data_IF_429885221511
#
_entry.id   IF_429885221511
#
_cell.length_a   1.000
_cell.length_b   1.000
_cell.length_c   1.000
_cell.angle_alpha   90.00
_cell.angle_beta   90.00
_cell.angle_gamma   90.00
#
_symmetry.space_group_name_H-M   'P 1'
#
loop_
_entity.id
_entity.type
_entity.pdbx_description
1 polymer ?
#
# COMPACT_ATOMS: atom_id res chain seq x y z
N UNK A 1 -12.27 10.22 -3.74
CA UNK A 1 -10.71 9.82 -3.78
C UNK A 1 -9.86 11.07 -4.80
N UNK A 2 -10.57 11.27 -5.36
CA UNK A 2 -10.23 12.14 -6.66
C UNK A 2 -9.46 13.69 -5.68
N UNK A 3 -10.95 14.35 -4.95
CA UNK A 3 -10.40 15.19 -4.65
C UNK A 3 -9.34 15.22 -3.31
N UNK A 4 -9.19 13.95 -2.33
CA UNK A 4 -8.43 13.71 -1.34
C UNK A 4 -6.92 13.86 -2.20
N UNK A 5 -6.56 12.55 -3.39
CA UNK A 5 -5.56 13.26 -4.20
C UNK A 5 -4.91 14.27 -4.61
N UNK A 6 -6.08 14.93 -5.33
CA UNK A 6 -5.54 16.49 -5.81
C UNK A 6 -5.55 17.32 -4.16
N UNK A 7 -5.82 17.61 -3.07
CA UNK A 7 -5.72 17.75 -1.86
C UNK A 7 -4.33 17.70 -1.37
N UNK A 8 -3.48 16.52 -1.22
CA UNK A 8 -2.33 15.06 -0.96
C UNK A 8 -1.53 15.98 -1.68
N UNK A 9 -1.66 15.75 -2.95
CA UNK A 9 -0.55 16.15 -3.99
C UNK A 9 -0.35 17.64 -3.94
N UNK A 10 -1.35 18.65 -4.23
CA UNK A 10 -1.23 20.31 -3.72
C UNK A 10 -0.52 20.79 -2.55
N UNK A 11 -0.82 19.87 -1.53
CA UNK A 11 -0.39 20.18 -0.24
C UNK A 11 1.03 19.84 -0.47
N UNK A 12 1.22 18.30 -0.93
CA UNK A 12 2.85 18.07 -0.76
C UNK A 12 3.53 18.53 -1.53
N UNK A 13 3.34 19.07 -2.69
CA UNK A 13 4.16 20.25 -3.77
C UNK A 13 4.51 21.24 -3.07
N UNK A 14 3.87 22.19 -2.34
CA UNK A 14 3.50 23.42 -1.56
C UNK A 14 4.76 22.80 -0.83
N UNK A 15 3.99 22.10 0.25
CA UNK A 15 5.09 21.86 1.52
C UNK A 15 6.73 21.59 0.63
N UNK A 16 7.28 20.60 -0.17
CA UNK A 16 8.15 20.51 -1.30
C UNK A 16 9.20 21.95 -1.94
N UNK A 17 8.23 22.90 -2.33
CA UNK A 17 8.61 24.35 -2.68
C UNK A 17 8.94 24.94 -1.46
N UNK A 18 8.56 25.14 -0.38
CA UNK A 18 8.33 25.60 0.90
C UNK A 18 10.09 25.14 1.67
N UNK A 19 10.17 23.81 1.54
CA UNK A 19 11.29 23.01 2.04
C UNK A 19 12.61 23.67 0.87
N UNK A 20 12.62 23.22 -0.27
CA UNK A 20 13.62 23.73 -1.27
C UNK A 20 13.92 25.45 -1.24
N UNK A 21 12.82 26.02 -0.48
CA UNK A 21 13.45 27.39 -0.20
C UNK A 21 14.11 27.60 0.86
N UNK A 22 13.44 27.14 1.48
CA UNK A 22 14.55 27.23 3.27
C UNK A 22 15.24 26.34 3.71
N UNK A 23 15.86 25.28 2.98
CA UNK A 23 16.65 23.86 3.85
C UNK A 23 18.14 24.88 2.97
N UNK A 24 18.56 25.38 4.50
CA UNK A 24 20.09 25.82 4.23
C UNK A 24 20.98 24.71 3.87
N UNK A 25 22.06 24.55 4.30
CA UNK A 25 22.94 22.99 4.29
C UNK A 25 22.48 21.95 4.67
N UNK A 26 21.95 21.05 3.38
CA UNK A 26 21.26 19.53 3.35
C UNK A 26 22.53 18.85 4.37
N UNK A 27 23.91 19.25 4.19
CA UNK A 27 25.04 18.60 5.05
C UNK A 27 24.80 18.48 6.28
N UNK A 28 24.80 19.63 6.78
CA UNK A 28 24.24 20.09 8.18
C UNK A 28 23.44 19.26 8.54
N UNK A 29 22.08 19.35 7.75
CA UNK A 29 21.10 18.59 8.63
C UNK A 29 20.97 16.96 8.00
N UNK A 30 21.38 16.41 7.22
CA UNK A 30 22.38 15.06 7.23
C UNK A 30 22.83 14.72 8.25
N UNK A 31 23.92 15.45 8.70
CA UNK A 31 24.81 15.62 10.25
C UNK A 31 24.16 15.27 11.44
N UNK A 32 22.73 15.88 11.83
CA UNK A 32 22.58 16.65 12.89
C UNK A 32 22.62 15.59 14.21
N UNK A 33 22.30 16.05 14.98
CA UNK A 33 22.51 15.22 16.25
C UNK A 33 21.88 14.30 16.52
N UNK A 34 20.09 14.79 16.27
CA UNK A 34 18.82 14.37 16.50
C UNK A 34 18.73 12.94 15.75
N UNK A 35 19.64 12.73 14.88
CA UNK A 35 19.31 11.85 13.96
C UNK A 35 18.54 11.31 12.65
N UNK A 36 18.08 12.70 12.91
CA UNK A 36 16.53 12.90 11.46
C UNK A 36 16.84 14.00 11.05
N UNK A 37 16.78 14.48 9.74
CA UNK A 37 17.11 15.50 9.16
C UNK A 37 16.41 16.47 9.28
N UNK A 38 14.50 16.32 9.15
CA UNK A 38 13.44 16.64 9.42
C UNK A 38 13.60 18.05 10.58
N UNK A 39 14.02 17.50 11.66
CA UNK A 39 14.07 17.79 13.08
C UNK A 39 14.53 19.38 12.78
N UNK A 40 15.71 18.91 12.09
CA UNK A 40 17.43 20.30 11.69
C UNK A 40 16.38 21.18 10.97
N UNK A 41 15.57 20.69 9.69
CA UNK A 41 15.20 21.30 8.72
C UNK A 41 13.98 22.71 9.31
N UNK A 42 13.22 21.71 10.17
CA UNK A 42 12.10 22.62 11.47
C UNK A 42 12.79 23.64 12.26
N UNK A 43 13.87 23.52 13.10
CA UNK A 43 14.29 24.18 13.81
C UNK A 43 14.91 25.64 13.09
N UNK A 44 15.82 25.37 11.79
CA UNK A 44 16.50 26.25 10.82
C UNK A 44 15.24 26.96 10.11
N UNK A 45 14.22 26.78 9.87
CA UNK A 45 12.66 27.58 9.60
C UNK A 45 11.93 27.93 10.44
N UNK A 46 12.39 27.80 11.56
CA UNK A 46 11.35 28.62 13.35
C UNK A 46 12.55 29.52 13.55
N UNK A 47 13.66 29.19 13.37
CA UNK A 47 14.86 30.10 14.55
C UNK A 47 14.75 29.57 15.77
N UNK A 48 13.68 28.63 16.56
CA UNK A 48 13.27 28.79 17.70
C UNK A 48 13.13 26.97 18.71
N UNK A 49 13.78 26.92 19.52
CA UNK A 49 13.88 25.90 19.80
C UNK A 49 12.55 25.31 20.41
N UNK A 50 11.41 26.15 21.43
CA UNK A 50 10.61 26.44 21.65
C UNK A 50 9.44 25.98 20.73
N UNK A 51 9.44 26.85 19.72
CA UNK A 51 8.48 26.87 18.33
C UNK A 51 8.58 25.66 17.67
N UNK A 52 9.91 24.78 17.85
CA UNK A 52 9.95 23.48 17.02
C UNK A 52 9.93 22.58 17.86
N UNK A 53 9.92 22.75 18.66
CA UNK A 53 9.45 21.43 19.91
C UNK A 53 8.09 21.21 19.89
N UNK A 54 6.97 22.11 19.62
CA UNK A 54 5.77 22.51 19.38
C UNK A 54 5.13 21.62 18.18
N UNK A 55 6.09 21.96 16.90
CA UNK A 55 5.73 21.87 15.79
C UNK A 55 5.96 19.82 15.89
N UNK A 56 7.29 19.25 16.61
CA UNK A 56 7.69 18.50 16.41
C UNK A 56 6.50 17.63 17.35
N UNK A 57 6.18 18.05 18.43
CA UNK A 57 4.90 17.37 19.28
C UNK A 57 3.37 17.29 18.64
N UNK A 58 3.09 18.14 18.09
CA UNK A 58 2.06 18.28 17.22
C UNK A 58 2.09 16.82 15.96
N UNK A 59 3.52 17.04 15.27
CA UNK A 59 3.74 15.91 14.41
C UNK A 59 3.52 14.36 14.99
N UNK A 60 4.46 14.09 16.40
CA UNK A 60 3.66 12.77 16.98
C UNK A 60 2.79 12.74 17.16
N UNK A 61 1.93 13.19 17.71
CA UNK A 61 0.61 13.09 17.86
C UNK A 61 -0.08 12.72 16.64
N UNK A 62 -0.28 13.64 15.53
CA UNK A 62 -0.67 13.11 14.08
C UNK A 62 -0.35 11.97 13.82
N UNK A 63 1.01 11.73 13.70
CA UNK A 63 1.60 9.98 13.38
C UNK A 63 0.68 8.78 14.41
N UNK A 64 0.48 9.16 15.62
CA UNK A 64 -0.15 8.22 16.43
C UNK A 64 -1.52 8.02 16.00
N UNK A 65 -1.97 8.99 15.41
CA UNK A 65 -3.62 8.83 14.39
C UNK A 65 -3.77 8.60 13.44
N UNK A 66 -2.76 8.61 12.82
CA UNK A 66 -2.32 8.31 11.40
C UNK A 66 -2.17 6.17 11.62
N UNK A 67 -1.54 6.13 12.58
CA UNK A 67 -1.22 4.73 13.15
C UNK A 67 -2.14 3.92 13.17
N UNK A 68 -3.15 4.63 13.92
CA UNK A 68 -4.57 3.97 14.53
C UNK A 68 -5.40 3.73 13.13
N UNK A 69 -5.69 5.00 12.50
CA UNK A 69 -6.30 4.36 11.31
C UNK A 69 -5.80 3.91 10.15
N UNK A 70 -4.60 3.63 10.16
CA UNK A 70 -4.05 2.01 9.15
C UNK A 70 -4.47 0.50 9.77
N UNK A 71 -4.17 0.77 11.05
CA UNK A 71 -4.11 -0.91 11.90
C UNK A 71 -5.81 -0.89 11.67
N UNK A 72 -6.50 0.34 11.76
CA UNK A 72 -7.38 -0.40 11.77
C UNK A 72 -8.41 -0.63 10.61
N UNK A 73 -7.62 -0.37 9.57
CA UNK A 73 -7.95 -0.68 7.78
C UNK A 73 -7.85 -2.01 7.63
N UNK A 74 -6.49 -2.29 7.98
CA UNK A 74 -5.73 -3.48 7.57
C UNK A 74 -6.30 -4.59 8.43
N UNK A 75 -6.96 -4.66 9.91
CA UNK A 75 -8.13 -4.96 10.24
C UNK A 75 -9.15 -5.56 9.52
N UNK A 76 -9.62 -4.38 9.18
CA UNK A 76 -10.86 -4.47 8.05
C UNK A 76 -10.96 -5.47 7.09
N UNK A 77 -9.62 -5.57 6.36
CA UNK A 77 -9.00 -5.97 5.10
C UNK A 77 -8.78 -7.10 5.60
N UNK A 78 -8.47 -7.94 6.92
CA UNK A 78 -8.10 -9.22 6.95
C UNK A 78 -9.48 -9.93 7.55
N UNK A 79 -10.34 -9.02 7.96
CA UNK A 79 -11.74 -9.87 8.35
C UNK A 79 -12.37 -10.54 7.20
N UNK A 80 -12.07 -9.65 6.11
CA UNK A 80 -13.00 -9.84 4.86
C UNK A 80 -11.91 -11.17 4.22
N UNK A 81 -11.35 -11.57 4.76
CA UNK A 81 -10.59 -13.50 4.56
C UNK A 81 -11.17 -14.06 5.39
N UNK A 82 -11.54 -14.84 5.42
CA UNK A 82 -11.97 -15.89 6.48
C UNK A 82 -10.77 -16.72 7.53
N UNK A 83 -9.91 -15.86 6.78
CA UNK A 83 -8.68 -16.16 8.03
C UNK A 83 -8.48 -15.50 9.40
N UNK A 84 -9.72 -14.64 9.52
CA UNK A 84 -9.61 -14.03 10.91
C UNK A 84 -10.89 -15.14 11.83
N UNK A 85 -11.80 -15.85 10.85
CA UNK A 85 -12.60 -16.68 11.59
C UNK A 85 -12.11 -18.39 11.94
N UNK A 86 -11.07 -18.23 11.10
CA UNK A 86 -10.05 -19.81 11.78
C UNK A 86 -9.08 -19.57 12.78
N UNK A 87 -8.93 -20.23 13.90
CA UNK A 87 -7.99 -20.28 14.95
C UNK A 87 -6.85 -19.57 14.32
N UNK A 88 -6.15 -19.73 13.67
CA UNK A 88 -4.86 -19.84 12.91
C UNK A 88 -4.66 -17.98 12.35
N UNK A 89 -6.08 -17.48 12.05
CA UNK A 89 -5.70 -16.17 12.06
C UNK A 89 -5.87 -15.12 13.01
N UNK A 90 -6.20 -15.54 14.20
CA UNK A 90 -6.06 -15.15 15.63
C UNK A 90 -4.29 -15.08 15.74
N UNK A 91 -3.76 -15.96 15.30
CA UNK A 91 -2.20 -16.35 15.74
C UNK A 91 -1.72 -14.98 14.96
N UNK A 92 -2.04 -15.17 13.62
CA UNK A 92 -1.65 -14.55 13.00
C UNK A 92 -1.11 -12.90 13.17
N UNK A 93 -2.45 -12.02 13.94
CA UNK A 93 -2.64 -11.24 14.79
C UNK A 93 -1.63 -10.71 15.30
N UNK A 94 -0.94 -12.02 16.30
CA UNK A 94 -0.45 -11.90 17.79
C UNK A 94 1.45 -12.02 17.30
N UNK A 95 1.52 -12.90 15.69
CA UNK A 95 2.96 -12.80 15.23
C UNK A 95 3.22 -11.43 14.97
N UNK A 96 2.33 -10.54 14.13
CA UNK A 96 2.49 -8.83 13.71
C UNK A 96 2.82 -7.66 14.89
N UNK A 97 2.40 -8.22 16.28
CA UNK A 97 2.41 -7.52 17.55
C UNK A 97 3.81 -7.97 17.83
N UNK A 98 4.28 -9.03 17.66
CA UNK A 98 5.91 -9.91 18.11
C UNK A 98 6.61 -9.12 16.78
N UNK A 99 6.49 -8.86 15.64
CA UNK A 99 6.96 -8.25 15.04
C UNK A 99 7.54 -6.96 14.91
N UNK A 100 6.55 -6.03 15.11
CA UNK A 100 6.67 -4.82 15.77
C UNK A 100 7.40 -4.46 16.32
N UNK A 101 7.83 -5.29 17.56
CA UNK A 101 8.98 -4.92 18.66
C UNK A 101 10.20 -4.79 18.52
N UNK A 102 10.54 -5.45 17.23
CA UNK A 102 12.06 -5.67 16.31
C UNK A 102 12.06 -4.56 16.27
N UNK A 103 11.25 -2.88 15.87
CA UNK A 103 11.59 -1.59 15.39
C UNK A 103 12.61 -0.88 16.21
N UNK A 104 12.34 -1.60 18.20
CA UNK A 104 12.87 -1.01 19.07
C UNK A 104 14.33 -0.96 19.06
N UNK A 105 15.09 -2.46 18.64
CA UNK A 105 16.00 -3.14 19.40
C UNK A 105 17.17 -2.69 17.98
N UNK A 106 16.76 -2.51 16.92
CA UNK A 106 18.19 -2.29 15.71
C UNK A 106 17.53 -1.00 14.57
N UNK A 107 18.82 -0.10 14.71
CA UNK A 107 18.30 0.77 13.22
C UNK A 107 18.23 0.31 12.12
N UNK A 108 19.21 -0.74 11.36
CA UNK A 108 19.55 -1.17 10.84
C UNK A 108 18.28 -2.61 10.26
N UNK A 109 17.62 -2.80 11.28
CA UNK A 109 16.01 -3.47 11.14
C UNK A 109 14.81 -2.20 10.92
N UNK A 110 15.18 -1.21 11.30
CA UNK A 110 13.90 -0.44 11.23
C UNK A 110 14.41 0.08 9.76
N UNK A 111 15.40 0.31 9.21
CA UNK A 111 15.92 0.71 7.71
C UNK A 111 14.76 -0.15 7.02
N UNK A 112 15.37 -1.47 7.27
CA UNK A 112 15.21 -2.65 6.10
C UNK A 112 13.75 -2.66 5.91
N UNK A 113 12.69 -2.59 7.16
CA UNK A 113 10.91 -2.56 7.17
C UNK A 113 10.83 -1.19 6.74
N UNK A 114 11.26 -0.04 6.68
CA UNK A 114 10.65 1.03 5.89
C UNK A 114 11.13 0.86 4.58
N UNK A 115 12.09 0.33 4.07
CA UNK A 115 12.48 0.13 2.65
C UNK A 115 11.42 -0.76 1.82
N UNK A 116 10.70 -2.31 3.01
CA UNK A 116 9.95 -3.18 2.69
C UNK A 116 8.63 -2.88 2.07
N UNK A 117 8.36 -1.72 2.81
CA UNK A 117 7.01 -1.38 3.21
C UNK A 117 7.00 -0.20 1.39
N UNK A 118 7.76 0.28 1.15
CA UNK A 118 7.59 0.72 -0.34
C UNK A 118 7.60 -0.46 -1.26
N UNK A 119 7.83 -1.09 -1.07
CA UNK A 119 8.00 -2.87 -2.25
C UNK A 119 6.46 -3.20 -2.39
N UNK A 120 6.21 -3.50 -0.92
CA UNK A 120 4.97 -3.96 -0.62
C UNK A 120 3.95 -3.29 -0.88
N UNK A 121 3.66 -2.03 -1.08
CA UNK A 121 2.63 -1.15 -2.01
C UNK A 121 2.45 -1.41 -2.88
N UNK A 122 3.60 -0.92 -3.78
CA UNK A 122 3.68 -1.13 -5.35
C UNK A 122 3.47 -2.39 -5.79
N UNK A 123 3.98 -3.54 -5.49
CA UNK A 123 4.00 -4.74 -5.23
C UNK A 123 2.04 -5.04 -5.72
N UNK A 124 1.36 -4.63 -4.41
CA UNK A 124 0.17 -4.96 -4.17
C UNK A 124 -0.51 -4.13 -5.00
N UNK A 125 -0.31 -3.27 -5.69
CA UNK A 125 -1.04 -2.40 -6.70
C UNK A 125 -0.97 -3.15 -8.00
N UNK A 126 0.23 -3.79 -8.43
CA UNK A 126 0.49 -4.54 -9.61
C UNK A 126 -0.28 -5.66 -9.86
N UNK A 127 -0.87 -6.50 -8.66
CA UNK A 127 -1.22 -7.53 -8.50
C UNK A 127 -2.79 -6.90 -8.68
N UNK A 128 -3.53 -6.12 -8.13
CA UNK A 128 -4.94 -5.29 -8.16
C UNK A 128 -5.48 -5.06 -8.90
N UNK A 129 -4.54 -4.28 -9.61
CA UNK A 129 -4.77 -3.18 -11.26
C UNK A 129 -4.34 -4.59 -12.54
N UNK A 130 -3.49 -5.28 -11.84
CA UNK A 130 -3.77 -6.73 -13.00
C UNK A 130 -5.02 -7.53 -13.01
N UNK A 131 -5.04 -7.97 -11.60
CA UNK A 131 -6.12 -8.79 -11.56
C UNK A 131 -7.81 -8.23 -12.53
N UNK A 132 -7.68 -6.61 -12.39
CA UNK A 132 -9.06 -6.01 -12.96
C UNK A 132 -8.58 -6.15 -14.17
N UNK A 133 -7.55 -5.94 -15.08
CA UNK A 133 -7.19 -5.86 -16.82
C UNK A 133 -7.96 -7.41 -16.99
N UNK A 134 -7.30 -8.13 -16.21
CA UNK A 134 -7.48 -9.25 -16.74
C UNK A 134 -9.05 -9.82 -16.57
N UNK A 135 -9.76 -9.49 -15.50
CA UNK A 135 -11.12 -9.55 -15.75
C UNK A 135 -12.01 -9.04 -17.18
N UNK A 136 -11.11 -7.88 -17.27
CA UNK A 136 -11.64 -6.56 -18.35
C UNK A 136 -11.60 -7.72 -19.63
N UNK A 137 -10.30 -8.04 -19.84
CA UNK A 137 -9.82 -8.84 -21.04
C UNK A 137 -10.43 -10.32 -21.11
N UNK A 138 -10.84 -10.73 -19.76
CA UNK A 138 -11.76 -12.32 -20.45
C UNK A 138 -13.58 -11.64 -20.22
N UNK A 139 -13.80 -10.38 -20.58
CA UNK A 139 -15.66 -10.29 -20.51
C UNK A 139 -15.97 -10.95 -19.62
N UNK A 140 -15.68 -10.84 -18.24
CA UNK A 140 -16.44 -10.78 -17.19
C UNK A 140 -17.19 -9.78 -16.42
N UNK A 141 -18.34 -9.95 -15.62
CA UNK A 141 -19.38 -9.47 -15.29
C UNK A 141 -18.35 -8.25 -13.65
N UNK A 142 -17.99 -7.21 -14.16
CA UNK A 142 -17.72 -6.54 -13.11
C UNK A 142 -19.18 -5.99 -12.37
N UNK A 143 -18.70 -6.23 -10.97
CA UNK A 143 -20.04 -5.48 -9.96
C UNK A 143 -20.47 -4.06 -10.64
N UNK A 144 -21.51 -3.30 -10.51
CA UNK A 144 -22.08 -1.92 -10.94
C UNK A 144 -21.29 -1.33 -9.65
N UNK A 145 -21.22 -0.32 -10.56
CA UNK A 145 -19.98 0.99 -9.98
C UNK A 145 -20.93 1.90 -10.30
N UNK A 146 -20.52 3.07 -9.80
CA UNK A 146 -21.05 3.98 -9.40
C UNK A 146 -20.50 5.30 -10.54
N UNK A 147 -19.50 4.70 -10.87
CA UNK A 147 -18.59 5.41 -11.90
C UNK A 147 -17.63 4.53 -12.99
N UNK A 148 -17.49 4.51 -13.74
CA UNK A 148 -17.12 3.86 -15.20
C UNK A 148 -16.08 4.95 -16.31
N UNK A 149 -15.63 4.86 -16.20
CA UNK A 149 -14.50 5.75 -17.20
C UNK A 149 -14.81 4.72 -18.68
N UNK A 150 -15.78 3.99 -18.93
CA UNK A 150 -15.45 3.22 -20.06
C UNK A 150 -14.60 2.49 -20.38
N UNK A 151 -14.54 2.76 -21.77
CA UNK A 151 -13.21 2.23 -22.27
C UNK A 151 -11.88 2.61 -22.49
N UNK A 152 -11.85 4.12 -21.42
CA UNK A 152 -10.47 4.31 -21.32
C UNK A 152 -9.90 3.71 -19.83
N UNK A 153 -11.18 3.08 -19.29
CA UNK A 153 -10.67 2.46 -18.04
C UNK A 153 -9.37 1.45 -18.17
N UNK A 154 -9.40 0.60 -19.11
CA UNK A 154 -8.24 -0.34 -19.45
C UNK A 154 -6.97 0.18 -19.85
N UNK A 155 -7.03 1.15 -20.51
CA UNK A 155 -6.24 2.25 -20.94
C UNK A 155 -5.38 2.63 -19.61
N UNK A 156 -6.04 3.47 -18.54
CA UNK A 156 -5.48 3.94 -17.49
C UNK A 156 -5.23 2.98 -16.95
N UNK A 157 -5.60 1.90 -16.28
CA UNK A 157 -5.28 0.57 -15.93
C UNK A 157 -3.97 0.34 -16.69
N UNK A 158 -3.82 -0.18 -18.00
CA UNK A 158 -2.62 -0.44 -18.28
C UNK A 158 -0.87 0.41 -18.26
N UNK A 159 -1.62 1.80 -18.24
CA UNK A 159 -0.52 2.72 -18.31
C UNK A 159 0.07 2.84 -16.62
N UNK A 160 -0.85 2.65 -15.57
CA UNK A 160 -0.74 2.31 -14.15
C UNK A 160 0.48 0.99 -13.97
N UNK A 161 0.31 -0.07 -14.73
CA UNK A 161 0.86 -1.02 -14.45
C UNK A 161 2.09 -1.00 -14.83
N UNK A 162 2.34 -0.69 -16.21
CA UNK A 162 3.59 -0.52 -16.88
C UNK A 162 3.97 0.94 -16.04
N UNK A 163 3.91 1.89 -15.84
CA UNK A 163 4.60 3.06 -14.77
C UNK A 163 4.90 1.84 -13.69
N UNK A 164 3.82 1.32 -12.73
CA UNK A 164 4.31 0.27 -11.18
C UNK A 164 5.41 -0.44 -11.69
N UNK A 165 5.61 -1.25 -12.63
CA UNK A 165 6.02 -2.24 -13.11
C UNK A 165 7.77 -1.61 -13.57
N UNK A 166 7.44 -0.65 -14.54
CA UNK A 166 8.97 0.10 -14.53
C UNK A 166 9.65 0.50 -12.82
N UNK A 167 9.05 1.17 -11.93
CA UNK A 167 9.32 1.68 -10.73
C UNK A 167 9.92 0.93 -9.64
N UNK A 168 9.12 -0.41 -10.16
CA UNK A 168 9.51 -1.69 -9.26
C UNK A 168 10.42 -2.35 -9.83
N UNK A 169 10.66 -2.55 -11.38
CA UNK A 169 11.51 -3.11 -11.61
C UNK A 169 13.33 -2.54 -12.18
N UNK A 170 12.86 -1.27 -13.11
CA UNK A 170 14.21 -0.32 -13.47
C UNK A 170 14.52 0.44 -12.26
N UNK A 171 13.76 1.13 -11.58
CA UNK A 171 14.48 2.24 -10.52
C UNK A 171 15.10 1.38 -9.48
N UNK A 172 14.35 0.14 -8.77
CA UNK A 172 14.42 -0.36 -7.60
C UNK A 172 15.26 -1.46 -7.62
N UNK A 173 14.99 -2.39 -8.96
CA UNK A 173 15.74 -3.40 -9.26
C UNK A 173 17.12 -3.31 -9.89
N UNK A 174 17.56 -2.35 -10.74
CA UNK A 174 18.60 -2.23 -11.40
C UNK A 174 19.57 -0.73 -10.83
N UNK A 175 20.50 -0.96 -10.59
CA UNK A 175 21.56 -0.39 -9.84
C UNK A 175 22.40 0.36 -10.83
N UNK A 176 22.28 0.21 -12.17
CA UNK A 176 23.06 0.92 -13.23
C UNK A 176 22.45 1.83 -14.09
N UNK A 177 21.13 2.18 -14.34
CA UNK A 177 20.36 2.84 -15.09
C UNK A 177 19.52 4.26 -14.66
N UNK A 178 20.40 4.92 -13.89
CA UNK A 178 20.12 6.40 -13.39
C UNK A 178 21.62 6.46 -13.02
N UNK A 179 22.04 6.83 -13.69
CA UNK A 179 23.63 7.78 -13.23
C UNK A 179 23.10 9.01 -13.61
N UNK A 180 22.09 9.96 -13.44
CA UNK A 180 21.95 11.09 -13.54
C UNK A 180 21.23 11.31 -12.12
N UNK A 181 21.89 11.83 -11.41
CA UNK A 181 21.70 12.69 -9.63
C UNK A 181 22.10 11.51 -8.57
N UNK A 182 23.03 11.96 -7.85
CA UNK A 182 22.79 10.87 -6.42
C UNK A 182 22.11 10.96 -5.38
N UNK A 183 21.03 12.21 -5.54
CA UNK A 183 19.51 12.26 -4.85
C UNK A 183 18.61 11.16 -4.96
N UNK A 184 18.89 10.33 -6.43
CA UNK A 184 17.79 9.22 -6.36
C UNK A 184 18.23 8.07 -5.76
N UNK A 185 19.91 8.13 -5.01
CA UNK A 185 20.25 6.93 -4.45
C UNK A 185 19.24 6.21 -3.35
N UNK A 186 18.67 7.02 -2.88
CA UNK A 186 17.63 6.27 -1.87
C UNK A 186 16.13 5.30 -1.94
N UNK A 187 16.07 5.60 -3.48
CA UNK A 187 15.48 3.86 -4.03
C UNK A 187 15.95 2.59 -4.64
N UNK A 188 17.51 2.59 -3.68
CA UNK A 188 17.88 1.66 -4.01
C UNK A 188 17.02 0.26 -2.91
N UNK A 189 15.72 0.03 -2.80
CA UNK A 189 15.32 -0.33 -1.82
C UNK A 189 15.25 -1.93 -1.89
N UNK A 190 15.44 -2.67 -3.11
CA UNK A 190 16.06 -4.15 -3.22
C UNK A 190 17.31 -4.33 -3.05
N UNK A 191 18.61 -3.79 -3.05
CA UNK A 191 19.91 -3.39 -3.45
C UNK A 191 20.20 -3.00 -2.51
N UNK A 192 21.91 -2.88 -1.95
CA UNK A 192 22.29 -2.35 -1.33
C UNK A 192 22.69 -1.16 -1.33
N UNK A 193 22.95 0.20 -1.07
CA UNK A 193 23.15 1.34 -1.21
C UNK A 193 24.68 1.15 -2.22
N UNK A 194 25.49 0.38 -1.48
CA UNK A 194 27.00 0.53 -2.10
C UNK A 194 27.59 -0.59 -2.51
N UNK A 195 28.27 -0.85 -3.58
CA UNK A 195 28.89 -2.03 -4.01
C UNK A 195 29.58 -2.74 -2.85
N UNK A 196 29.70 -4.21 -2.72
CA UNK A 196 30.22 -4.53 -1.45
C UNK A 196 29.81 -3.92 -0.01
N UNK A 197 28.65 -4.40 0.12
CA UNK A 197 28.57 -4.22 1.63
C UNK A 197 28.46 -4.86 2.83
N UNK A 198 28.57 -4.85 3.93
CA UNK A 198 28.91 -5.17 5.19
C UNK A 198 27.44 -5.72 5.58
N UNK A 199 27.20 -6.81 6.00
CA UNK A 199 26.10 -7.25 6.57
C UNK A 199 25.23 -6.27 7.49
N UNK A 200 25.46 -5.61 8.14
CA UNK A 200 24.94 -4.51 8.68
C UNK A 200 24.65 -3.11 8.17
N UNK A 201 25.01 -3.09 6.80
CA UNK A 201 24.46 -1.99 5.41
C UNK A 201 23.85 -2.40 4.62
N UNK A 202 23.40 -3.95 4.35
CA UNK A 202 22.97 -4.65 3.43
C UNK A 202 21.54 -4.38 3.52
N UNK A 203 21.08 -4.07 2.50
CA UNK A 203 19.14 -4.07 2.51
C UNK A 203 18.72 -5.45 2.42
N UNK A 204 18.04 -5.37 3.03
CA UNK A 204 17.62 -7.17 3.40
C UNK A 204 16.14 -6.93 2.69
N UNK A 205 15.16 -6.35 2.43
CA UNK A 205 14.14 -6.17 1.51
C UNK A 205 13.90 -7.17 0.59
N UNK A 206 14.81 -7.38 -0.08
CA UNK A 206 14.57 -8.51 -1.46
C UNK A 206 14.63 -9.80 -0.83
N UNK A 207 15.03 -10.02 0.30
CA UNK A 207 14.98 -11.76 0.73
C UNK A 207 13.64 -11.52 1.48
N UNK A 208 13.56 -10.77 2.49
CA UNK A 208 12.10 -10.79 3.34
C UNK A 208 10.96 -10.69 2.49
N UNK A 209 10.84 -9.89 1.35
CA UNK A 209 9.47 -9.98 0.29
C UNK A 209 9.93 -11.25 -0.44
N UNK A 210 10.60 -11.65 -1.10
CA UNK A 210 10.63 -12.87 -1.47
C UNK A 210 10.17 -14.38 -0.94
N UNK A 211 10.87 -14.13 0.38
CA UNK A 211 10.24 -15.46 1.38
C UNK A 211 8.99 -15.00 1.93
N UNK A 212 8.41 -13.98 2.09
CA UNK A 212 6.98 -13.42 2.44
C UNK A 212 6.27 -13.94 1.55
N UNK A 213 6.48 -13.77 0.19
CA UNK A 213 5.65 -14.40 -1.47
C UNK A 213 5.77 -15.75 -1.56
N UNK A 214 6.99 -16.56 -1.35
CA UNK A 214 7.09 -18.32 -1.33
C UNK A 214 6.15 -18.50 -0.16
N UNK A 215 6.57 -17.72 1.21
CA UNK A 215 5.63 -18.47 2.34
C UNK A 215 4.06 -18.47 2.12
N UNK A 216 3.19 -16.99 1.42
CA UNK A 216 2.00 -17.37 1.22
C UNK A 216 1.51 -17.74 -0.02
N UNK A 217 2.60 -18.05 -1.17
CA UNK A 217 2.14 -19.01 -2.25
C UNK A 217 2.21 -20.67 -1.79
N UNK A 218 3.27 -20.96 -1.13
CA UNK A 218 3.12 -22.33 -0.21
C UNK A 218 1.45 -22.78 0.92
N UNK A 219 1.60 -21.68 1.76
CA UNK A 219 0.13 -21.44 2.46
C UNK A 219 -1.00 -21.57 1.69
N UNK A 220 -0.96 -20.59 0.85
CA UNK A 220 -2.32 -20.88 -0.61
C UNK A 220 -2.38 -22.30 -0.67
N UNK A 221 -1.23 -22.82 -1.43
CA UNK A 221 -1.58 -24.20 -1.91
C UNK A 221 -1.64 -25.36 -0.45
N UNK A 222 -1.25 -25.22 0.25
CA UNK A 222 -2.03 -26.45 1.30
C UNK A 222 -2.84 -25.94 1.70
N UNK A 223 -3.41 -24.98 2.10
CA UNK A 223 -4.57 -24.16 3.25
C UNK A 223 -6.09 -24.74 1.89
N UNK A 224 -6.58 -25.22 2.22
CA UNK A 224 -8.38 -25.15 1.35
C UNK A 224 -8.60 -23.44 2.15
N UNK A 225 -8.36 -22.69 0.68
CA UNK A 225 -8.88 -21.20 0.61
C UNK A 225 -10.38 -21.73 0.39
N UNK A 226 -11.39 -21.03 1.36
CA UNK A 226 -12.68 -20.98 1.01
C UNK A 226 -12.69 -19.56 0.35
N UNK A 227 -13.21 -19.26 -0.82
CA UNK A 227 -13.44 -17.67 -0.95
C UNK A 227 -14.63 -17.03 -0.11
N UNK A 228 -14.76 -15.91 0.79
CA UNK A 228 -15.99 -15.55 0.98
C UNK A 228 -17.01 -15.01 0.59
N UNK A 229 -16.91 -14.41 -0.78
CA UNK A 229 -17.98 -14.26 -1.68
C UNK A 229 -18.96 -15.62 -2.17
N UNK A 230 -18.88 -17.20 -2.05
CA UNK A 230 -18.99 -18.19 -2.18
C UNK A 230 -20.40 -18.28 -1.35
N UNK A 231 -19.70 -17.95 0.15
CA UNK A 231 -21.03 -18.04 1.13
C UNK A 231 -22.15 -16.94 1.04
N UNK A 232 -22.19 -15.73 0.31
CA UNK A 232 -22.96 -15.01 -0.14
C UNK A 232 -23.67 -15.09 -1.10
N UNK A 233 -23.15 -15.09 -2.09
CA UNK A 233 -23.67 -15.58 -3.25
C UNK A 233 -25.07 -16.25 -3.42
N UNK A 234 -24.91 -17.68 -2.93
CA UNK A 234 -26.16 -18.39 -2.68
C UNK A 234 -27.51 -17.97 -2.53
N UNK A 235 -27.26 -17.04 -1.56
CA UNK A 235 -28.49 -16.31 -1.37
C UNK A 235 -28.70 -15.06 -2.29
N UNK A 236 -28.38 -14.17 -2.54
CA UNK A 236 -28.31 -13.53 -3.57
C UNK A 236 -28.94 -14.37 -5.26
N UNK A 237 -28.29 -15.26 -5.69
CA UNK A 237 -28.49 -15.86 -6.80
C UNK A 237 -30.27 -16.64 -6.47
N UNK A 238 -30.42 -16.84 -5.47
CA UNK A 238 -31.97 -17.39 -5.02
C UNK A 238 -32.97 -16.62 -4.86
N UNK A 239 -32.38 -15.02 -4.23
CA UNK A 239 -33.42 -13.61 -4.72
C UNK A 239 -33.68 -13.39 -6.03
N UNK A 240 -32.66 -13.43 -6.72
CA UNK A 240 -32.84 -12.65 -8.03
C UNK A 240 -33.82 -14.02 -8.57
N UNK A 241 -33.63 -15.60 -8.48
CA UNK A 241 -34.31 -16.43 -9.41
C UNK A 241 -36.06 -16.21 -8.83
N UNK A 242 -35.91 -15.92 -7.30
CA UNK A 242 -37.78 -15.77 -7.03
C UNK A 242 -37.70 -14.77 -7.33
N UNK A 243 -37.25 -13.66 -7.55
CA UNK A 243 -38.15 -11.86 -8.13
C UNK A 243 -38.35 -12.15 -9.62
N UNK A 244 -37.23 -13.29 -10.66
CA UNK A 244 -37.54 -13.56 -11.60
C UNK A 244 -38.64 -14.07 -11.48
N UNK A 245 -39.25 -15.14 -10.84
CA UNK A 245 -40.32 -15.92 -11.00
C UNK A 245 -41.86 -15.35 -10.57
N UNK A 246 -41.47 -14.11 -10.12
CA UNK A 246 -42.64 -13.83 -9.48
C UNK A 246 -42.57 -12.79 -10.19
N UNK A 247 -42.18 -12.07 -11.09
CA UNK A 247 -42.43 -11.24 -12.55
C UNK A 247 -42.82 -12.07 -13.53
N UNK A 248 -42.58 -13.36 -13.72
CA UNK A 248 -42.91 -14.05 -14.57
C UNK A 248 -44.62 -14.40 -14.24
N UNK A 249 -44.86 -14.80 -13.11
CA UNK A 249 -45.91 -15.34 -12.73
C UNK A 249 -47.13 -13.70 -12.57
N UNK A 250 -46.63 -12.71 -12.15
CA UNK A 250 -47.20 -11.50 -12.61
C UNK A 250 -47.70 -11.20 -14.28
N UNK A 251 -46.64 -11.58 -14.55
CA UNK A 251 -46.96 -11.40 -16.19
C UNK A 251 -47.95 -12.28 -17.60
N UNK A 252 -47.77 -13.72 -16.30
CA UNK A 252 -48.75 -14.55 -16.62
C UNK A 252 -50.01 -14.48 -16.53
N UNK A 253 -50.76 -13.71 -15.21
CA UNK A 253 -51.73 -13.83 -14.72
C UNK A 253 -52.51 -12.38 -15.27
N UNK A 254 -51.76 -11.90 -15.90
CA UNK A 254 -52.62 -10.20 -16.97
C UNK A 254 -53.02 -11.08 -18.68
N UNK A 255 -52.54 -12.35 -18.45
CA UNK A 255 -53.07 -12.69 -20.11
C UNK A 255 -54.03 -13.42 -20.02
N UNK A 256 -54.72 -13.49 -19.22
CA UNK A 256 -56.02 -14.61 -18.55
C UNK A 256 -57.18 -13.57 -17.99
N UNK A 257 -57.34 -12.61 -18.22
CA UNK A 257 -57.62 -11.66 -17.52
C UNK A 257 -58.80 -10.62 -18.82
N UNK A 258 -58.66 -11.46 -19.83
CA UNK A 258 -59.23 -10.24 -21.25
C UNK A 258 -59.60 -10.92 -22.08
#
# INVERSE_FOLDING_TARGET
>A
MVAAAGINFSIGFVLLVLILFRVGDVQAAIGAPTGQPYIAILLDATGSVDGTSILIAYIIVALIFCSTNVVTTSSRQLFSFEVCRSPDGFRGCQTGILLSLILIGSSTAFNNIASLFGVALMGSYIVSISTLVYQRLKGGNLPRTRFSLGRVGIYVNLVSIAFDAFVFVVVRTFPWFVTLDADLCCSKTFFPPAPDPDPASMNWACLIFGAAVIFALGFYRLSSYTAPVESVRPEEDLVQVNVENEGSEKGIARVHDC
#
